data_IF_439426584825
#
_entry.id   IF_439426584825
#
_cell.length_a   1.000
_cell.length_b   1.000
_cell.length_c   1.000
_cell.angle_alpha   90.00
_cell.angle_beta   90.00
_cell.angle_gamma   90.00
#
_symmetry.space_group_name_H-M   'P 1'
#
loop_
_entity.id
_entity.type
_entity.pdbx_description
1 polymer ?
#
# COMPACT_ATOMS: atom_id res chain seq x y z
N UNK A 1 33.19 47.58 -0.07
CA UNK A 1 32.93 45.90 -0.47
C UNK A 1 31.79 45.25 0.24
N UNK A 2 31.47 44.14 -0.46
CA UNK A 2 30.91 43.17 0.53
C UNK A 2 29.58 43.75 0.63
N UNK A 3 27.94 43.04 -0.15
CA UNK A 3 27.63 41.52 -1.27
C UNK A 3 26.50 41.50 -0.40
N UNK A 4 25.75 40.86 -1.33
CA UNK A 4 24.39 39.88 -1.79
C UNK A 4 24.24 39.17 -0.26
N UNK A 5 23.19 38.85 -0.05
CA UNK A 5 21.99 38.48 -0.74
C UNK A 5 20.50 38.31 -0.10
N UNK A 6 19.49 38.01 -1.44
CA UNK A 6 18.05 37.38 -1.33
C UNK A 6 18.49 36.38 -0.72
N UNK A 7 17.66 35.75 -0.20
CA UNK A 7 17.35 34.50 0.36
C UNK A 7 15.33 34.20 0.11
N UNK A 8 14.90 34.24 -1.05
CA UNK A 8 13.50 33.55 -1.27
C UNK A 8 13.92 31.79 -1.34
N UNK A 9 12.88 31.06 -0.02
CA UNK A 9 12.68 30.28 0.36
C UNK A 9 11.25 30.00 -0.41
N UNK A 10 11.20 29.31 -1.75
CA UNK A 10 9.83 28.45 -2.15
C UNK A 10 9.54 27.28 -1.96
N UNK A 11 8.16 27.09 -1.70
CA UNK A 11 7.47 25.53 -1.25
C UNK A 11 8.40 24.47 -1.34
N UNK A 12 7.97 23.81 -0.62
CA UNK A 12 7.63 22.44 -0.86
C UNK A 12 6.29 21.92 -0.36
N UNK A 13 5.84 21.67 -1.97
CA UNK A 13 4.58 20.65 -1.64
C UNK A 13 4.63 19.63 -1.35
N UNK A 14 3.93 19.00 -0.10
CA UNK A 14 3.82 17.40 0.20
C UNK A 14 3.04 17.00 -1.25
N UNK A 15 3.78 16.31 -1.63
CA UNK A 15 2.77 15.31 -2.57
C UNK A 15 2.62 13.68 -1.76
N UNK A 16 1.23 13.57 -1.62
CA UNK A 16 0.47 12.14 -1.57
C UNK A 16 1.64 10.80 -0.82
N UNK A 17 0.50 10.38 0.53
CA UNK A 17 0.64 9.20 0.71
C UNK A 17 -1.03 8.40 1.06
N UNK A 18 -1.32 8.38 0.19
CA UNK A 18 -2.75 7.52 0.50
C UNK A 18 -3.27 7.00 1.98
N UNK A 19 -4.36 7.59 2.61
CA UNK A 19 -4.58 7.02 3.64
C UNK A 19 -5.63 5.89 3.32
N UNK A 20 -5.05 4.70 3.10
CA UNK A 20 -5.57 2.96 2.55
C UNK A 20 -6.96 3.36 2.97
N UNK A 21 -7.95 3.44 2.62
CA UNK A 21 -9.87 3.25 3.66
C UNK A 21 -10.03 2.19 3.53
N UNK A 22 -10.53 1.71 4.98
CA UNK A 22 -10.74 0.54 5.00
C UNK A 22 -12.09 0.46 5.40
N UNK A 23 -13.14 -0.01 4.79
CA UNK A 23 -14.10 -0.26 4.74
C UNK A 23 -14.58 -0.90 6.27
N UNK A 24 -15.19 0.00 6.84
CA UNK A 24 -16.15 -0.69 8.37
C UNK A 24 -15.06 -1.47 9.43
N UNK A 25 -14.62 -0.97 10.24
CA UNK A 25 -14.42 -1.43 11.51
C UNK A 25 -12.90 -1.19 12.11
N UNK A 26 -12.03 -0.74 11.02
CA UNK A 26 -10.52 -1.19 11.25
C UNK A 26 -10.14 0.89 12.20
N UNK A 27 -10.98 1.48 12.00
CA UNK A 27 -10.15 2.78 12.14
C UNK A 27 -9.98 3.15 13.67
N UNK A 28 -10.16 1.71 15.10
CA UNK A 28 -10.10 2.07 16.07
C UNK A 28 -8.95 1.10 16.52
N UNK A 29 -8.84 0.07 16.07
CA UNK A 29 -7.50 -1.14 16.08
C UNK A 29 -6.13 -0.43 16.20
N UNK A 30 -5.99 -0.43 18.08
CA UNK A 30 -4.72 0.39 18.12
C UNK A 30 -3.52 0.01 17.67
N UNK A 31 -3.39 -1.74 16.90
CA UNK A 31 -2.38 -1.90 16.24
C UNK A 31 -2.31 -1.74 14.76
N UNK A 32 -3.84 -1.46 14.12
CA UNK A 32 -3.78 -0.78 12.91
C UNK A 32 -3.14 1.08 13.01
N UNK A 33 -3.39 1.39 13.89
CA UNK A 33 -3.13 2.87 14.32
C UNK A 33 -1.67 3.19 14.08
N UNK A 34 -1.15 1.88 15.31
CA UNK A 34 0.59 2.31 15.39
C UNK A 34 1.26 1.47 14.29
N UNK A 35 0.74 0.82 13.65
CA UNK A 35 1.51 0.24 12.12
C UNK A 35 1.60 1.54 11.19
N UNK A 36 0.55 1.98 11.05
CA UNK A 36 0.26 2.95 9.89
C UNK A 36 0.69 4.44 10.35
N UNK A 37 1.30 4.60 11.68
CA UNK A 37 2.40 5.64 12.10
C UNK A 37 3.85 4.93 12.10
N UNK A 38 3.99 4.06 12.02
CA UNK A 38 5.16 3.47 11.47
C UNK A 38 5.78 3.50 10.22
N UNK A 39 4.69 3.01 9.34
CA UNK A 39 4.57 3.31 7.96
C UNK A 39 4.52 4.56 7.66
N UNK A 40 4.01 5.58 8.07
CA UNK A 40 4.32 6.80 7.59
C UNK A 40 5.43 7.60 7.59
N UNK A 41 6.43 6.83 8.97
CA UNK A 41 7.43 7.25 9.48
C UNK A 41 8.46 6.34 8.91
N UNK A 42 8.25 5.68 7.72
CA UNK A 42 8.63 4.91 7.01
C UNK A 42 10.12 3.80 7.94
N UNK A 43 9.17 3.60 8.64
CA UNK A 43 9.72 2.46 9.94
C UNK A 43 9.40 1.37 9.91
N UNK A 44 9.69 0.52 8.59
CA UNK A 44 9.03 -0.70 8.29
C UNK A 44 9.37 -1.91 9.06
N UNK A 45 10.58 -1.81 9.85
CA UNK A 45 10.80 -2.76 10.79
C UNK A 45 9.91 -2.78 11.88
N UNK A 46 9.69 -1.76 12.61
CA UNK A 46 9.08 -1.39 13.55
C UNK A 46 7.03 -1.52 13.05
N UNK A 47 6.81 -1.53 11.68
CA UNK A 47 5.63 -1.92 11.25
C UNK A 47 5.59 -3.70 11.73
N UNK A 48 6.21 -4.11 11.06
CA UNK A 48 6.15 -5.28 10.77
C UNK A 48 6.52 -6.01 11.90
N UNK A 49 7.12 -5.26 12.63
CA UNK A 49 6.90 -6.34 14.04
C UNK A 49 5.99 -6.65 15.11
N UNK A 50 5.19 -4.99 15.35
CA UNK A 50 4.26 -4.94 15.72
C UNK A 50 2.75 -6.16 15.00
N UNK A 51 2.91 -5.60 13.65
CA UNK A 51 1.75 -6.54 12.88
C UNK A 51 2.22 -7.89 13.06
N UNK A 52 3.44 -8.47 13.56
CA UNK A 52 3.65 -9.88 13.19
C UNK A 52 3.23 -10.14 14.48
N UNK A 53 3.39 -9.94 15.79
CA UNK A 53 3.12 -10.23 17.11
C UNK A 53 1.70 -10.12 16.89
N UNK A 54 0.93 -9.37 16.15
CA UNK A 54 -0.53 -9.03 16.41
C UNK A 54 -1.20 -10.37 15.81
N UNK A 55 -0.53 -10.86 14.32
CA UNK A 55 -0.85 -12.19 13.53
C UNK A 55 -0.29 -13.34 14.41
N UNK A 56 -0.14 -13.40 15.54
CA UNK A 56 0.20 -14.42 15.72
C UNK A 56 -0.95 -14.60 17.32
N UNK A 57 -1.50 -13.65 17.55
CA UNK A 57 -2.43 -13.60 18.04
C UNK A 57 -4.01 -13.74 17.20
N UNK A 58 -4.30 -13.24 16.47
CA UNK A 58 -5.24 -12.58 15.88
C UNK A 58 -4.83 -13.31 13.97
N UNK A 59 -4.82 -14.52 13.89
CA UNK A 59 -4.35 -14.87 12.35
C UNK A 59 -5.44 -14.53 11.39
N UNK A 60 -6.87 -14.54 11.82
CA UNK A 60 -7.72 -13.95 10.71
C UNK A 60 -7.98 -12.52 10.18
N UNK A 61 -7.13 -11.79 10.71
CA UNK A 61 -7.37 -10.41 10.55
C UNK A 61 -6.68 -9.54 9.25
N UNK A 62 -7.92 -9.48 8.38
CA UNK A 62 -7.31 -9.15 6.68
C UNK A 62 -6.42 -7.27 6.89
N UNK A 63 -6.51 -6.57 7.22
CA UNK A 63 -5.77 -5.52 7.60
C UNK A 63 -4.12 -5.46 8.19
N UNK A 64 -4.53 -6.58 9.10
CA UNK A 64 -3.34 -7.17 9.54
C UNK A 64 -2.28 -7.46 8.25
N UNK A 65 -2.72 -8.41 7.44
CA UNK A 65 -1.87 -9.07 6.76
C UNK A 65 -1.82 -8.11 5.82
N UNK A 66 -2.71 -7.25 5.28
CA UNK A 66 -2.71 -6.34 4.58
C UNK A 66 -1.46 -5.72 4.64
N UNK A 67 -1.64 -4.62 6.03
CA UNK A 67 -0.33 -4.16 6.31
C UNK A 67 0.94 -4.69 6.64
N UNK A 68 1.20 -5.45 6.93
CA UNK A 68 2.03 -6.61 6.91
C UNK A 68 2.63 -6.45 6.12
N UNK A 69 2.24 -7.20 4.64
CA UNK A 69 2.73 -7.34 3.33
C UNK A 69 3.05 -5.63 2.79
N UNK A 70 2.11 -4.87 2.91
CA UNK A 70 3.15 -3.51 2.62
C UNK A 70 4.33 -2.87 3.25
N UNK A 71 4.14 -3.19 4.63
CA UNK A 71 5.18 -2.97 4.92
C UNK A 71 6.59 -4.32 5.03
N UNK A 72 6.42 -4.68 4.55
CA UNK A 72 7.23 -5.98 4.06
C UNK A 72 7.78 -5.25 2.67
N UNK A 73 7.14 -5.33 1.56
CA UNK A 73 7.24 -4.64 0.20
C UNK A 73 8.35 -3.38 0.39
N UNK A 74 7.28 -2.62 0.91
CA UNK A 74 8.33 -1.09 1.18
C UNK A 74 9.85 -1.04 2.04
N UNK A 75 10.05 -2.15 2.35
CA UNK A 75 11.09 -2.67 3.19
C UNK A 75 12.45 -2.95 2.19
N UNK A 76 13.46 -2.73 2.93
CA UNK A 76 15.24 -3.48 2.21
C UNK A 76 14.72 -4.45 1.73
N UNK A 77 15.11 -4.62 0.68
CA UNK A 77 15.31 -6.60 -0.09
C UNK A 77 14.26 -6.99 0.21
N UNK A 78 13.21 -7.01 -0.08
CA UNK A 78 11.33 -7.71 -0.34
C UNK A 78 11.69 -9.06 -0.10
N UNK A 79 11.21 -9.85 0.36
CA UNK A 79 10.98 -11.73 -0.26
C UNK A 79 9.10 -11.13 -0.72
N UNK A 80 9.15 -11.42 -1.91
CA UNK A 80 8.16 -10.91 -2.33
C UNK A 80 7.23 -12.13 -2.50
N UNK A 81 7.72 -13.39 -2.54
CA UNK A 81 6.71 -14.54 -2.04
C UNK A 81 6.47 -14.61 -0.92
N UNK A 82 6.81 -14.44 0.49
CA UNK A 82 5.89 -13.63 1.66
C UNK A 82 4.86 -12.30 1.33
N UNK A 83 5.43 -11.35 0.74
CA UNK A 83 4.70 -10.51 0.35
C UNK A 83 2.86 -11.06 0.05
N UNK A 84 3.12 -11.43 -1.51
CA UNK A 84 2.21 -11.98 -1.69
C UNK A 84 1.21 -12.87 -1.13
N UNK A 85 2.01 -14.26 -0.44
CA UNK A 85 1.47 -15.07 0.34
C UNK A 85 0.18 -13.98 1.57
N UNK A 86 1.07 -13.16 1.98
CA UNK A 86 -0.23 -12.25 3.30
C UNK A 86 -0.82 -11.49 2.62
N UNK A 87 -0.51 -10.81 1.44
CA UNK A 87 -1.87 -10.38 0.42
C UNK A 87 -2.45 -11.18 0.40
N UNK A 88 -2.39 -12.23 -0.37
CA UNK A 88 -3.52 -13.44 -0.46
C UNK A 88 -3.83 -13.81 0.44
N UNK A 89 -3.49 -14.19 1.72
CA UNK A 89 -4.66 -14.31 2.85
C UNK A 89 -5.32 -13.07 3.38
N UNK A 90 -4.86 -12.10 3.19
CA UNK A 90 -6.07 -10.45 3.03
C UNK A 90 -7.15 -11.01 2.55
N UNK A 91 -7.12 -11.04 1.00
CA UNK A 91 -7.85 -11.05 0.19
C UNK A 91 -9.40 -12.17 0.20
N UNK A 92 -8.21 -13.80 0.72
CA UNK A 92 -9.11 -14.87 1.19
C UNK A 92 -9.96 -14.64 2.41
N UNK A 93 -9.32 -13.81 3.38
CA UNK A 93 -10.18 -13.12 4.96
C UNK A 93 -11.54 -12.41 4.12
N UNK A 94 -11.12 -11.18 3.68
CA UNK A 94 -11.81 -10.28 2.81
C UNK A 94 -11.32 -9.91 1.94
N UNK A 95 -12.56 -11.10 1.04
CA UNK A 95 -12.31 -10.77 -1.06
C UNK A 95 -12.29 -9.71 -1.54
N UNK A 96 -13.46 -8.48 -0.48
CA UNK A 96 -13.31 -6.86 -1.11
C UNK A 96 -12.65 -6.13 -0.72
N UNK A 97 -11.20 -6.75 0.34
CA UNK A 97 -10.67 -5.30 0.88
C UNK A 97 -9.93 -4.17 -0.26
N UNK A 98 -10.29 -3.36 -0.43
CA UNK A 98 -9.99 -2.69 -1.61
C UNK A 98 -8.57 -2.21 -1.20
N UNK A 99 -7.63 -1.76 -0.06
CA UNK A 99 -5.91 -1.45 0.21
C UNK A 99 -5.48 -2.80 -0.54
N UNK A 100 -5.81 -4.28 -0.09
CA UNK A 100 -5.15 -5.31 -0.28
C UNK A 100 -5.11 -5.72 -2.00
N UNK A 101 -6.56 -5.20 -2.37
CA UNK A 101 -6.52 -5.60 -4.00
C UNK A 101 -5.61 -3.99 -4.54
N UNK A 102 -5.53 -3.08 -4.20
CA UNK A 102 -5.16 -2.05 -4.95
C UNK A 102 -2.93 -2.71 -4.29
N UNK A 103 -2.92 -2.75 -3.44
CA UNK A 103 -1.56 -3.13 -3.05
C UNK A 103 -0.52 -4.19 -3.37
N UNK A 104 -1.61 -5.48 -3.78
CA UNK A 104 -1.20 -6.68 -4.52
C UNK A 104 -1.07 -6.40 -5.41
N UNK A 105 -1.79 -5.18 -6.45
CA UNK A 105 -2.06 -4.72 -7.80
C UNK A 105 -0.82 -4.19 -7.83
N UNK A 106 -0.05 -2.70 -7.09
CA UNK A 106 1.01 -2.71 -7.22
C UNK A 106 2.38 -3.33 -7.30
N UNK A 107 2.18 -4.60 -6.46
CA UNK A 107 3.28 -5.81 -5.77
C UNK A 107 3.23 -6.63 -7.22
N UNK A 108 2.67 -6.85 -8.08
CA UNK A 108 3.13 -7.73 -8.99
C UNK A 108 3.53 -6.55 -10.34
N UNK A 109 3.10 -5.32 -9.95
CA UNK A 109 4.23 -4.72 -11.27
C UNK A 109 5.49 -4.32 -10.74
N UNK A 110 6.06 -4.26 -9.65
CA UNK A 110 7.12 -4.36 -9.06
C UNK A 110 8.11 -5.75 -9.41
N UNK A 111 7.42 -6.67 -9.99
CA UNK A 111 7.82 -8.04 -10.10
C UNK A 111 7.45 -8.68 -12.09
N UNK A 112 7.11 -7.00 -12.52
CA UNK A 112 6.18 -7.05 -13.73
C UNK A 112 5.30 -7.93 -14.60
N UNK A 113 4.76 -8.29 -13.32
CA UNK A 113 3.47 -9.23 -13.84
C UNK A 113 2.32 -8.38 -14.11
N UNK A 114 2.00 -7.48 -15.32
CA UNK A 114 1.29 -6.78 -15.50
C UNK A 114 -0.27 -6.88 -15.90
N UNK A 115 0.00 -8.66 -16.16
CA UNK A 115 -1.42 -9.22 -16.48
C UNK A 115 -2.43 -9.25 -14.87
N UNK A 116 -1.68 -9.58 -13.84
CA UNK A 116 -2.02 -10.06 -12.67
C UNK A 116 -2.26 -8.61 -11.94
N UNK A 117 -1.70 -7.57 -11.97
CA UNK A 117 -2.07 -5.96 -11.28
C UNK A 117 -3.34 -5.70 -12.37
N UNK A 118 -3.60 -6.09 -13.61
CA UNK A 118 -4.71 -5.95 -13.97
C UNK A 118 -6.24 -6.62 -13.44
N UNK A 119 -6.19 -7.56 -13.29
CA UNK A 119 -7.19 -8.52 -12.64
C UNK A 119 -7.59 -8.16 -11.52
N UNK A 120 -6.34 -7.68 -10.60
CA UNK A 120 -6.80 -6.42 -9.19
C UNK A 120 -7.35 -5.17 -9.45
N UNK A 121 -7.07 -4.52 -10.37
CA UNK A 121 -8.28 -3.72 -10.93
C UNK A 121 -9.22 -3.90 -11.09
N UNK A 122 -9.36 -4.80 -12.27
CA UNK A 122 -10.99 -5.06 -12.56
C UNK A 122 -11.61 -5.73 -11.10
N UNK A 123 -11.48 -6.06 -10.65
CA UNK A 123 -11.73 -6.48 -9.17
C UNK A 123 -12.41 -4.97 -8.28
N UNK A 124 -11.26 -4.16 -7.78
CA UNK A 124 -11.33 -3.09 -7.24
C UNK A 124 -12.96 -2.20 -8.26
N UNK A 125 -12.78 -2.11 -9.62
CA UNK A 125 -14.07 -1.81 -10.58
C UNK A 125 -15.43 -2.15 -9.97
N UNK A 126 -15.16 -3.56 -9.75
CA UNK A 126 -16.33 -4.47 -9.62
C UNK A 126 -16.64 -3.72 -7.84
N UNK A 127 -15.76 -4.01 -7.12
CA UNK A 127 -16.03 -3.32 -5.29
C UNK A 127 -16.81 -1.94 -5.47
N UNK A 128 -15.69 -0.86 -5.96
CA UNK A 128 -15.92 0.29 -5.47
C UNK A 128 -17.05 0.76 -7.06
N UNK A 129 -18.13 0.50 -7.27
CA UNK A 129 -19.25 1.41 -8.08
C UNK A 129 -19.15 2.10 -8.31
N UNK A 130 -18.93 3.34 -7.97
CA UNK A 130 -18.55 4.56 -7.99
C UNK A 130 -17.59 5.34 -8.43
N UNK A 131 -16.84 4.52 -8.08
CA UNK A 131 -15.12 4.54 -7.73
C UNK A 131 -14.63 4.98 -6.34
N UNK A 132 -13.36 4.33 -6.23
CA UNK A 132 -12.67 4.80 -4.79
C UNK A 132 -11.18 5.03 -5.18
N UNK A 133 -10.55 5.81 -3.75
CA UNK A 133 -9.34 6.00 -4.16
C UNK A 133 -8.17 5.01 -4.61
N UNK A 134 -8.33 3.93 -4.00
CA UNK A 134 -7.48 2.79 -4.71
C UNK A 134 -7.51 1.79 -5.70
N UNK A 135 -8.87 2.66 -6.61
CA UNK A 135 -9.10 2.09 -7.96
C UNK A 135 -8.63 2.99 -8.62
N UNK A 136 -8.43 4.48 -8.57
CA UNK A 136 -7.73 5.41 -9.36
C UNK A 136 -6.32 5.46 -8.85
N UNK A 137 -5.49 5.15 -8.33
CA UNK A 137 -4.32 4.88 -7.86
C UNK A 137 -3.94 3.91 -8.33
N UNK A 138 -4.56 2.39 -8.17
CA UNK A 138 -4.00 1.16 -9.25
C UNK A 138 -4.23 1.19 -10.83
N UNK A 139 -5.26 2.32 -10.91
CA UNK A 139 -5.23 2.31 -12.69
C UNK A 139 -4.40 3.29 -12.74
N UNK A 140 -3.72 4.33 -12.30
CA UNK A 140 -3.05 5.38 -12.68
C UNK A 140 -1.48 4.51 -12.41
N UNK A 141 -0.85 3.67 -11.64
CA UNK A 141 0.20 3.21 -11.36
C UNK A 141 0.53 2.07 -12.70
N UNK A 142 -0.82 1.23 -12.96
CA UNK A 142 -1.00 0.49 -14.29
C UNK A 142 -0.56 1.26 -15.60
N UNK A 143 -1.11 2.30 -16.06
CA UNK A 143 -0.80 3.76 -16.99
C UNK A 143 0.70 3.90 -17.01
N UNK A 144 1.08 4.12 -15.24
CA UNK A 144 2.70 4.70 -15.59
C UNK A 144 4.03 3.36 -16.04
N UNK A 145 3.43 2.06 -15.79
CA UNK A 145 4.04 1.46 -15.89
C UNK A 145 3.90 0.81 -17.81
N UNK A 146 2.63 0.95 -18.32
CA UNK A 146 2.73 0.44 -19.73
C UNK A 146 3.27 2.04 -20.52
N UNK A 147 3.48 3.00 -20.59
CA UNK A 147 3.67 3.50 -20.61
C UNK A 147 5.56 3.84 -20.72
N UNK A 148 6.39 3.43 -19.11
CA UNK A 148 7.56 3.14 -19.15
C UNK A 148 7.78 2.01 -19.80
N UNK A 149 7.31 0.78 -20.51
CA UNK A 149 7.44 -0.05 -21.08
C UNK A 149 7.23 -0.67 -22.12
N UNK A 150 6.52 0.67 -22.84
CA UNK A 150 6.57 0.82 -24.07
C UNK A 150 7.71 0.52 -24.59
N UNK A 151 8.27 -0.24 -25.87
CA UNK A 151 9.37 -0.31 -26.46
C UNK A 151 9.06 0.33 -27.58
#
# INVERSE_FOLDING_TARGET
MIGAALLAFSAAALAAGGGGGSSGGANDDPVVVAAKAAIEKKDWAGAQAQLKQALAAKPNNADYHNLYAYSMRKGPNPDMDLVFKHYNEALRINPKHTGAHEYIGEAYLQVGDLAKAKEHLAALNKICFFGCEEYSDLKKDIAEYEASHKQ
#
